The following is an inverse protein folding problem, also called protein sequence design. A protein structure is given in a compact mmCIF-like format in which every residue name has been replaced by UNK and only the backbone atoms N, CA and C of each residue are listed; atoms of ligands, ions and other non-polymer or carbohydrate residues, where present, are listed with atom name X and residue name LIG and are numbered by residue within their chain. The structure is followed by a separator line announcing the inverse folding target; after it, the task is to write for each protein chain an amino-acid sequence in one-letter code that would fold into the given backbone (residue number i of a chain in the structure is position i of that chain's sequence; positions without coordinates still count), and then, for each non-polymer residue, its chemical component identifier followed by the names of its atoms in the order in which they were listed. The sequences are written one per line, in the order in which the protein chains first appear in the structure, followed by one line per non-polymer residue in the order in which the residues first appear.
data_IF_200077106462
#
_entry.id   IF_200077106462
#
_cell.length_a   1.000
_cell.length_b   1.000
_cell.length_c   1.000
_cell.angle_alpha   90.00
_cell.angle_beta   90.00
_cell.angle_gamma   90.00
#
_symmetry.space_group_name_H-M   'P 1'
#
loop_
_entity.id
_entity.type
_entity.pdbx_description
1 polymer ?
#
# COMPACT_ATOMS: atom_id res chain seq x y z
N UNK A 1 2.12 -23.82 -3.29
CA UNK A 1 2.60 -22.69 -3.43
C UNK A 1 3.83 -22.09 -2.09
N UNK A 2 5.32 -21.77 -2.08
CA UNK A 2 5.93 -21.96 -1.18
C UNK A 2 5.62 -20.41 -0.21
N UNK A 3 4.99 -20.63 0.79
CA UNK A 3 4.95 -19.37 1.43
C UNK A 3 6.23 -18.05 1.70
N UNK A 4 6.18 -17.11 0.74
CA UNK A 4 7.01 -16.04 0.89
C UNK A 4 7.29 -15.80 2.54
N UNK A 5 8.88 -15.74 2.43
CA UNK A 5 8.86 -15.34 4.08
C UNK A 5 9.80 -13.20 4.08
N UNK A 6 8.73 -13.00 4.41
CA UNK A 6 8.50 -11.11 4.70
C UNK A 6 9.56 -11.03 6.03
N UNK A 7 10.07 -11.65 6.92
CA UNK A 7 11.25 -11.90 7.87
C UNK A 7 11.96 -10.61 7.96
N UNK A 8 12.81 -10.26 7.41
CA UNK A 8 13.32 -9.09 6.92
C UNK A 8 12.93 -7.98 6.59
N UNK A 9 11.94 -7.59 5.89
CA UNK A 9 10.69 -6.85 5.16
C UNK A 9 10.05 -6.17 6.73
N UNK A 10 9.73 -7.26 7.56
CA UNK A 10 9.19 -7.00 8.65
C UNK A 10 9.45 -6.55 10.23
N UNK A 11 10.90 -6.71 9.97
CA UNK A 11 12.11 -6.60 11.28
C UNK A 11 12.59 -5.15 10.70
N UNK A 12 12.91 -4.71 9.38
CA UNK A 12 13.10 -3.28 8.88
C UNK A 12 12.23 -2.56 9.76
N UNK A 13 10.42 -2.61 8.83
CA UNK A 13 9.81 -1.64 9.45
C UNK A 13 9.45 -1.67 10.55
N UNK A 14 9.54 -2.88 11.74
CA UNK A 14 9.58 -2.68 12.93
C UNK A 14 10.33 -1.78 13.99
N UNK A 15 11.49 -2.29 13.50
CA UNK A 15 12.79 -1.32 13.90
C UNK A 15 12.67 0.42 13.48
N UNK A 16 12.22 0.55 12.37
CA UNK A 16 12.21 1.90 12.20
C UNK A 16 11.11 2.59 12.76
N UNK A 17 9.86 1.61 12.63
CA UNK A 17 9.03 2.25 13.84
C UNK A 17 8.88 2.36 15.21
N UNK A 18 9.87 1.47 16.13
CA UNK A 18 10.36 1.91 17.39
C UNK A 18 11.57 3.22 17.26
N UNK A 19 11.95 3.68 16.74
CA UNK A 19 12.88 4.88 16.23
C UNK A 19 12.44 5.98 16.43
N UNK A 20 11.47 5.67 15.21
CA UNK A 20 10.46 6.75 14.53
C UNK A 20 9.20 6.77 15.16
N UNK A 21 8.47 5.91 15.37
CA UNK A 21 7.12 6.12 16.05
C UNK A 21 6.63 6.65 14.72
N UNK A 22 5.40 7.37 14.70
CA UNK A 22 4.56 7.44 13.88
C UNK A 22 5.36 8.56 12.80
N UNK A 23 6.07 8.68 11.89
CA UNK A 23 6.99 9.22 11.06
C UNK A 23 6.57 8.95 9.58
N UNK A 24 7.17 9.54 8.76
CA UNK A 24 7.12 9.45 7.30
C UNK A 24 8.38 8.26 7.12
N UNK A 25 9.52 8.42 7.86
CA UNK A 25 10.65 7.92 8.21
C UNK A 25 10.85 6.28 8.42
N UNK A 26 9.75 6.12 9.25
CA UNK A 26 9.30 4.78 9.35
C UNK A 26 8.75 3.88 8.17
N UNK A 27 8.34 4.77 7.39
CA UNK A 27 8.37 4.27 6.08
C UNK A 27 9.19 4.36 5.01
N UNK A 28 10.19 4.66 5.37
CA UNK A 28 11.60 5.37 4.36
C UNK A 28 11.26 6.52 3.65
N UNK A 29 10.41 7.45 4.05
CA UNK A 29 10.40 8.16 3.30
C UNK A 29 11.22 9.66 3.53
N UNK A 30 12.72 9.26 3.96
CA UNK A 30 13.58 10.53 4.21
C UNK A 30 14.01 11.59 3.54
N UNK A 31 13.33 11.42 2.31
CA UNK A 31 13.25 12.85 1.54
C UNK A 31 12.14 13.51 1.09
N UNK A 32 10.94 13.46 1.72
CA UNK A 32 9.80 14.08 1.69
C UNK A 32 9.20 14.16 0.24
N UNK A 33 9.43 12.83 -0.11
CA UNK A 33 8.87 12.83 -1.75
C UNK A 33 7.78 12.35 -2.37
N UNK A 34 6.88 11.79 -0.84
CA UNK A 34 6.03 10.90 -0.71
C UNK A 34 4.73 11.45 -1.62
N UNK A 35 3.92 12.58 -1.38
CA UNK A 35 3.26 13.47 -1.84
C UNK A 35 3.38 13.69 -3.86
N UNK A 36 4.82 13.55 -3.90
CA UNK A 36 5.18 13.81 -5.55
C UNK A 36 4.36 12.12 -6.26
N UNK A 37 4.79 11.27 -5.27
CA UNK A 37 4.44 9.83 -5.97
C UNK A 37 3.04 9.84 -6.10
N UNK A 38 2.14 10.13 -4.86
CA UNK A 38 1.02 10.26 -4.58
C UNK A 38 0.28 11.02 -6.22
N UNK A 39 0.72 11.93 -6.53
CA UNK A 39 0.54 13.07 -7.64
C UNK A 39 0.59 12.10 -9.05
N UNK A 40 1.66 11.88 -9.15
CA UNK A 40 1.73 10.76 -10.29
C UNK A 40 0.67 9.56 -10.32
N UNK A 41 0.91 8.87 -9.55
CA UNK A 41 0.07 7.63 -8.92
C UNK A 41 -1.43 8.03 -9.25
N UNK A 42 -1.88 8.99 -9.17
CA UNK A 42 -3.58 9.49 -8.96
C UNK A 42 -3.44 10.12 -10.41
N UNK A 43 -3.06 10.74 -10.45
CA UNK A 43 -3.12 11.60 -12.06
C UNK A 43 -4.00 10.98 -13.27
N UNK A 44 -3.93 9.60 -13.35
CA UNK A 44 -4.05 8.54 -14.62
C UNK A 44 -5.54 8.66 -14.62
N UNK A 45 -6.47 8.55 -13.29
CA UNK A 45 -7.74 7.91 -12.81
C UNK A 45 -8.44 8.94 -12.32
N UNK A 46 -9.77 8.89 -12.33
CA UNK A 46 -10.56 9.65 -11.75
C UNK A 46 -10.97 8.47 -10.30
N UNK A 47 -10.97 8.87 -9.18
CA UNK A 47 -11.31 8.40 -8.05
C UNK A 47 -12.87 8.67 -7.36
N UNK A 48 -13.62 9.59 -7.80
CA UNK A 48 -14.66 9.84 -7.09
C UNK A 48 -16.02 8.58 -7.67
N UNK A 49 -16.51 8.77 -6.84
CA UNK A 49 -17.18 7.28 -6.41
C UNK A 49 -16.92 6.25 -6.78
N UNK A 50 -15.65 5.83 -6.53
CA UNK A 50 -14.48 4.28 -6.78
C UNK A 50 -14.49 3.68 -5.36
N UNK A 51 -13.73 2.60 -6.05
CA UNK A 51 -13.19 1.54 -4.58
C UNK A 51 -11.70 1.52 -5.14
N UNK A 52 -11.13 1.71 -3.95
CA UNK A 52 -9.24 2.16 -3.87
C UNK A 52 -8.98 1.01 -3.45
N UNK A 53 -8.15 -0.19 -3.82
CA UNK A 53 -7.02 -0.95 -3.21
C UNK A 53 -5.67 -0.29 -3.18
N UNK A 54 -5.34 -0.02 -1.45
CA UNK A 54 -4.05 0.30 -1.47
C UNK A 54 -2.67 -0.50 -0.95
N UNK A 55 -1.91 -1.06 -1.85
CA UNK A 55 -0.97 -2.17 -1.61
C UNK A 55 0.21 -1.79 -0.90
N UNK A 56 0.47 -2.15 0.39
CA UNK A 56 1.50 -1.72 1.09
C UNK A 56 0.99 -0.06 1.76
N UNK A 57 -0.34 -0.06 2.62
CA UNK A 57 -0.56 1.73 2.51
C UNK A 57 0.11 2.12 3.28
N UNK A 58 1.10 1.65 4.64
CA UNK A 58 1.64 2.07 5.53
C UNK A 58 0.50 2.89 6.48
N UNK A 59 0.58 4.14 6.91
CA UNK A 59 -0.26 4.68 7.81
C UNK A 59 -1.22 5.33 7.33
N UNK A 60 -1.62 4.90 5.74
CA UNK A 60 -2.86 5.40 5.24
C UNK A 60 -2.78 6.92 4.58
N UNK A 61 -1.56 7.34 4.11
CA UNK A 61 -0.99 8.93 4.01
C UNK A 61 -1.53 9.21 2.33
N UNK A 62 -1.88 8.18 1.68
CA UNK A 62 -2.52 8.09 0.41
C UNK A 62 -4.18 8.71 0.35
N UNK A 63 -4.57 7.93 1.77
CA UNK A 63 -6.10 8.54 1.74
C UNK A 63 -6.13 9.48 2.12
N UNK A 64 -5.12 9.83 3.49
CA UNK A 64 -4.97 11.16 3.92
C UNK A 64 -4.67 12.32 2.49
N UNK A 65 -4.35 11.57 1.20
CA UNK A 65 -3.76 13.08 0.24
C UNK A 65 -4.49 13.32 -0.82
N UNK A 66 -5.80 11.95 -0.59
CA UNK A 66 -6.96 12.22 -1.75
C UNK A 66 -8.02 12.75 -0.91
N UNK A 67 -8.29 13.09 0.54
CA UNK A 67 -9.19 13.45 1.09
C UNK A 67 -8.80 14.99 1.20
N UNK A 68 -7.87 15.24 1.01
CA UNK A 68 -7.55 16.85 0.66
C UNK A 68 -7.71 17.33 -0.61
N UNK A 69 -8.02 16.48 -1.31
CA UNK A 69 -8.38 16.95 -2.50
C UNK A 69 -10.09 16.72 -2.79
N UNK A 70 -10.99 16.31 -1.54
CA UNK A 70 -12.78 16.50 -1.36
C UNK A 70 -13.22 15.40 -2.75
N UNK A 71 -12.23 14.46 -2.83
CA UNK A 71 -12.83 12.95 -3.51
C UNK A 71 -13.28 12.44 -2.38
N UNK A 72 -14.61 12.03 -2.92
CA UNK A 72 -15.19 10.91 -2.17
C UNK A 72 -14.91 9.36 -2.93
N UNK A 73 -14.54 9.06 -2.27
CA UNK A 73 -14.82 6.72 -2.46
C UNK A 73 -14.49 5.92 -1.46
N UNK A 74 -14.22 4.81 -1.90
CA UNK A 74 -14.05 3.60 -0.61
C UNK A 74 -12.87 3.51 -0.78
N UNK A 75 -12.25 2.99 0.18
CA UNK A 75 -10.69 3.01 0.52
C UNK A 75 -10.28 1.84 1.13
N UNK A 76 -9.64 0.68 0.94
CA UNK A 76 -8.97 -0.36 1.47
C UNK A 76 -7.58 -0.25 1.87
N UNK A 77 -6.79 -0.37 2.81
CA UNK A 77 -5.21 -0.28 2.98
C UNK A 77 -5.26 -1.28 3.51
N UNK A 78 -4.27 -1.94 2.66
CA UNK A 78 -3.14 -3.58 3.32
C UNK A 78 -1.80 -2.99 3.24
N UNK A 79 -0.94 -3.70 4.79
CA UNK A 79 -0.32 -3.50 4.78
C UNK A 79 0.38 -4.77 5.43
N UNK A 80 1.79 -5.84 5.67
CA UNK A 80 2.38 -6.74 6.66
C UNK A 80 2.23 -6.21 8.06
N UNK A 81 2.43 -4.88 8.56
CA UNK A 81 2.66 -4.49 9.39
C UNK A 81 1.57 -3.84 9.93
N UNK A 82 1.66 -4.84 11.21
CA UNK A 82 0.70 -4.46 12.09
C UNK A 82 0.56 -2.77 12.77
N UNK A 83 1.74 -2.58 13.67
CA UNK A 83 2.06 -0.96 14.01
C UNK A 83 1.68 0.42 12.87
N UNK A 84 1.99 -0.38 11.96
CA UNK A 84 1.41 0.95 10.77
C UNK A 84 -0.74 0.64 10.94
N UNK A 85 -1.02 -0.85 10.61
CA UNK A 85 -2.12 -0.72 10.49
C UNK A 85 -3.05 -0.36 11.77
N UNK A 86 -2.12 -0.84 12.99
CA UNK A 86 -2.91 -0.37 13.76
C UNK A 86 -2.92 1.37 14.21
N UNK A 87 -2.18 2.37 13.55
CA UNK A 87 -2.13 4.02 13.37
C UNK A 87 -3.01 4.41 13.01
N UNK A 88 -3.10 3.41 11.18
CA UNK A 88 -4.05 3.69 10.45
C UNK A 88 -5.47 3.66 10.43
N UNK A 89 -5.64 2.60 11.47
CA UNK A 89 -6.80 2.80 11.82
C UNK A 89 -7.34 3.38 12.90
N UNK A 90 -6.58 4.21 13.83
CA UNK A 90 -6.52 5.41 14.64
C UNK A 90 -6.61 6.27 14.16
N UNK A 91 -6.32 6.97 13.35
CA UNK A 91 -6.00 7.97 12.50
C UNK A 91 -6.95 8.52 11.29
N UNK A 92 -7.73 7.04 10.47
CA UNK A 92 -8.41 7.35 9.42
C UNK A 92 -10.18 6.60 9.70
N UNK A 93 -10.51 7.09 10.86
CA UNK A 93 -12.09 6.98 11.65
C UNK A 93 -13.09 7.32 10.56
N UNK A 94 -13.13 6.52 9.32
CA UNK A 94 -14.50 6.95 8.12
C UNK A 94 -14.86 5.24 7.89
N UNK A 95 -16.21 5.26 8.00
CA UNK A 95 -16.87 4.28 7.57
C UNK A 95 -16.54 3.49 6.22
N UNK A 96 -16.29 4.80 5.58
CA UNK A 96 -15.90 4.08 3.90
C UNK A 96 -14.12 3.90 4.01
N UNK A 97 -13.28 3.53 5.01
CA UNK A 97 -11.88 3.61 4.68
C UNK A 97 -11.79 1.85 6.15
N UNK A 98 -11.25 1.03 5.25
CA UNK A 98 -10.74 -0.16 6.12
C UNK A 98 -9.71 -0.25 5.62
N UNK A 99 -8.70 -0.65 6.92
CA UNK A 99 -7.65 -1.26 6.69
C UNK A 99 -7.57 -2.92 7.53
N UNK A 100 -6.14 -3.28 6.92
CA UNK A 100 -6.12 -4.86 6.84
C UNK A 100 -4.53 -5.11 7.43
N UNK A 101 -4.22 -6.18 8.33
CA UNK A 101 -3.38 -6.31 8.35
C UNK A 101 -2.82 -8.12 7.14
N UNK A 102 -2.33 -7.75 6.09
CA UNK A 102 -2.65 -8.96 5.24
C UNK A 102 -1.50 -9.07 4.24
N UNK A 103 -0.83 -9.54 3.38
CA UNK A 103 -0.49 -9.90 1.91
C UNK A 103 -1.64 -9.62 1.17
N UNK A 104 -1.00 -9.02 -0.16
CA UNK A 104 -1.83 -9.04 -1.20
C UNK A 104 -1.46 -10.43 -1.64
N UNK A 105 -0.99 -11.45 -1.67
CA UNK A 105 -1.48 -12.85 -2.28
C UNK A 105 -2.26 -13.08 -1.60
N UNK A 106 -2.42 -13.25 -0.72
CA UNK A 106 -3.31 -14.10 0.75
C UNK A 106 -4.80 -13.16 0.63
N UNK A 107 -4.80 -12.02 0.34
CA UNK A 107 -5.69 -11.25 0.74
C UNK A 107 -6.79 -11.69 -0.69
N UNK A 108 -8.05 -11.69 -0.08
CA UNK A 108 -9.49 -12.44 -0.71
C UNK A 108 -10.35 -11.55 -0.48
N UNK A 109 -11.09 -10.73 -1.23
CA UNK A 109 -11.90 -9.18 -1.24
C UNK A 109 -13.23 -9.96 -1.92
N UNK A 110 -14.29 -9.37 -1.00
CA UNK A 110 -15.62 -10.28 -1.82
C UNK A 110 -16.17 -9.29 -2.84
N UNK A 111 -15.41 -8.27 -2.86
CA UNK A 111 -15.87 -7.62 -4.62
C UNK A 111 -14.63 -7.18 -5.31
N UNK A 112 -14.31 -6.98 -6.37
CA UNK A 112 -13.50 -6.44 -7.05
C UNK A 112 -13.27 -4.76 -6.86
N UNK A 113 -12.24 -4.20 -6.73
CA UNK A 113 -12.27 -2.99 -6.72
C UNK A 113 -12.07 -1.83 -7.99
N UNK A 114 -12.18 -0.72 -8.11
CA UNK A 114 -11.52 0.06 -9.52
C UNK A 114 -10.51 -0.31 -9.77
N UNK A 115 -9.58 0.86 -8.68
CA UNK A 115 -8.07 0.82 -8.95
C UNK A 115 -7.52 0.05 -7.74
N UNK A 116 -6.30 -0.04 -7.97
CA UNK A 116 -5.40 -0.48 -7.11
C UNK A 116 -3.98 0.66 -7.05
N UNK A 117 -2.96 0.80 -6.14
CA UNK A 117 -1.97 1.48 -6.08
C UNK A 117 -1.28 0.98 -4.84
N UNK A 118 0.36 0.60 -5.32
CA UNK A 118 1.58 0.77 -4.61
C UNK A 118 2.29 1.75 -4.87
N UNK A 119 2.69 2.21 -3.66
CA UNK A 119 3.71 3.19 -3.62
C UNK A 119 4.56 2.93 -2.76
N UNK A 120 5.61 2.62 -3.10
CA UNK A 120 6.89 2.47 -2.76
C UNK A 120 7.15 1.18 -1.93
N UNK A 121 5.91 0.34 -2.25
CA UNK A 121 6.27 -1.14 -2.13
C UNK A 121 6.84 -2.14 -2.02
N UNK A 122 7.21 -2.44 -2.93
CA UNK A 122 7.87 -2.90 -4.01
C UNK A 122 10.00 -2.27 -3.94
N UNK A 123 10.19 -1.91 -2.93
CA UNK A 123 11.97 -1.18 -2.93
C UNK A 123 12.68 -1.64 -2.58
N UNK A 124 12.41 -2.85 -1.12
CA UNK A 124 12.67 -3.84 -0.57
C UNK A 124 13.19 -5.44 -1.51
N UNK A 125 14.41 -6.10 -1.37
CA UNK A 125 14.61 -6.96 -2.00
C UNK A 125 13.87 -8.25 -1.22
N UNK A 126 13.48 -9.24 -1.62
CA UNK A 126 13.17 -10.40 -1.06
C UNK A 126 14.52 -11.68 -1.22
N UNK A 127 14.92 -12.49 -0.05
CA UNK A 127 15.56 -13.09 -0.29
C UNK A 127 15.76 -14.77 -0.83
N UNK A 128 14.07 -14.99 -0.65
CA UNK A 128 13.90 -16.23 -1.09
C UNK A 128 13.35 -16.09 -2.41
N UNK A 129 12.98 -15.08 -3.13
CA UNK A 129 12.31 -15.15 -4.38
C UNK A 129 12.83 -14.39 -5.56
N UNK A 130 13.45 -14.56 -6.61
CA UNK A 130 13.55 -13.93 -7.26
C UNK A 130 12.57 -12.55 -7.35
N UNK A 131 12.84 -11.11 -7.44
CA UNK A 131 11.89 -9.67 -7.68
C UNK A 131 11.04 -9.88 -8.53
N UNK A 132 11.22 -9.98 -9.21
CA UNK A 132 10.77 -10.26 -10.67
C UNK A 132 9.68 -11.11 -10.92
N UNK A 133 9.55 -12.53 -9.99
CA UNK A 133 9.13 -13.05 -9.63
C UNK A 133 7.78 -13.38 -8.57
N UNK A 134 8.03 -12.40 -7.85
CA UNK A 134 7.27 -12.03 -6.65
C UNK A 134 6.42 -10.92 -7.33
N UNK A 135 7.00 -10.09 -8.16
CA UNK A 135 6.10 -8.88 -8.92
C UNK A 135 5.25 -9.56 -9.80
N UNK A 136 5.58 -10.44 -10.77
CA UNK A 136 4.62 -11.06 -11.90
C UNK A 136 3.47 -11.71 -10.75
N UNK A 137 3.78 -12.65 -9.41
CA UNK A 137 2.35 -13.08 -8.67
C UNK A 137 1.83 -11.92 -7.83
N UNK A 138 2.58 -10.64 -7.59
CA UNK A 138 1.75 -9.64 -7.11
C UNK A 138 0.73 -9.19 -8.63
N UNK A 139 1.38 -8.59 -9.45
CA UNK A 139 0.74 -7.89 -10.23
C UNK A 139 -0.51 -9.09 -11.15
N UNK A 140 0.21 -10.20 -11.55
CA UNK A 140 -1.36 -11.47 -11.70
C UNK A 140 -2.41 -11.17 -10.52
N UNK A 141 -2.42 -11.43 -9.27
CA UNK A 141 -3.19 -11.36 -8.20
C UNK A 141 -4.04 -10.10 -7.82
N UNK A 142 -3.64 -8.76 -8.34
CA UNK A 142 -3.91 -7.52 -8.43
C UNK A 142 -4.67 -7.30 -9.56
N UNK A 143 -4.37 -7.43 -10.92
CA UNK A 143 -4.91 -7.55 -12.26
C UNK A 143 -6.25 -8.36 -11.80
N UNK A 144 -6.16 -9.86 -11.22
CA UNK A 144 -7.55 -10.17 -10.97
C UNK A 144 -8.91 -9.82 -10.10
N UNK A 145 -8.01 -8.74 -9.30
CA UNK A 145 -9.07 -8.24 -8.42
C UNK A 145 -9.83 -6.63 -8.48
N UNK A 146 -8.79 -6.03 -9.53
CA UNK A 146 -9.59 -4.66 -9.99
C UNK A 146 -9.82 -4.78 -11.36
N UNK A 147 -10.81 -3.97 -11.65
CA UNK A 147 -11.31 -3.12 -12.94
C UNK A 147 -10.94 -2.40 -13.88
N UNK A 148 -10.73 -1.59 -12.62
CA UNK A 148 -9.97 -0.45 -14.15
C UNK A 148 -8.82 -0.26 -14.58
N UNK A 149 -8.06 -0.09 -13.12
CA UNK A 149 -6.19 -0.05 -13.66
C UNK A 149 -5.66 -0.31 -12.32
N UNK A 150 -4.27 -0.47 -12.23
CA UNK A 150 -3.48 -0.61 -11.49
C UNK A 150 -2.55 0.27 -11.81
N UNK A 151 -1.95 0.90 -10.58
CA UNK A 151 -0.32 2.06 -10.67
C UNK A 151 0.31 1.47 -9.80
N UNK A 152 1.55 1.67 -9.73
CA UNK A 152 2.78 1.36 -9.13
C UNK A 152 4.08 2.19 -9.31
N UNK A 153 4.75 2.19 -8.13
CA UNK A 153 6.57 2.81 -8.18
C UNK A 153 7.26 2.08 -7.92
N UNK A 154 9.02 2.46 -8.40
CA UNK A 154 9.52 1.31 -8.50
C UNK A 154 11.12 2.80 -7.85
N UNK A 155 12.07 2.83 -6.84
CA UNK A 155 13.36 3.10 -6.89
C UNK A 155 14.03 2.24 -8.32
N UNK A 156 14.00 3.17 -9.72
CA UNK A 156 15.33 3.52 -9.98
C UNK A 156 16.42 3.62 -9.60
N UNK A 157 17.50 2.83 -9.79
CA UNK A 157 18.64 2.40 -9.81
C UNK A 157 19.41 4.01 -10.15
#
# INVERSE_FOLDING_TARGET
MQKINYKNINNFYSERYKEYGYSPKSLGWDKGKQNIRFEILTSLYDFQGKSLLDIGCGFGDLALFLDKRHIEYNYTGIDLSENFIKEAKEKHQHPNKNFEVVDILDFTPQQNYDFAIASGTFNLALQEIENYEYLNLVFAKTIAICNDGFAFDFLSD
#
